data_IF_218160149919
#
_entry.id   IF_218160149919
#
_cell.length_a   1.000
_cell.length_b   1.000
_cell.length_c   1.000
_cell.angle_alpha   90.00
_cell.angle_beta   90.00
_cell.angle_gamma   90.00
#
_symmetry.space_group_name_H-M   'P 1'
#
loop_
_entity.id
_entity.type
_entity.pdbx_description
1 polymer ?
#
# COMPACT_ATOMS: atom_id res chain seq x y z
N UNK A 1 9.70 -29.54 3.55
CA UNK A 1 10.01 -28.16 4.13
C UNK A 1 9.58 -27.29 3.39
N UNK A 2 9.18 -26.23 3.85
CA UNK A 2 8.09 -25.30 4.13
C UNK A 2 9.56 -23.95 4.08
N UNK A 3 8.76 -23.21 2.72
CA UNK A 3 9.56 -21.99 2.45
C UNK A 3 8.61 -21.07 3.80
N UNK A 4 9.57 -20.43 4.16
CA UNK A 4 10.13 -19.01 5.00
C UNK A 4 8.72 -18.02 4.43
N UNK A 5 7.11 -17.61 4.69
CA UNK A 5 6.71 -16.78 4.27
C UNK A 5 6.86 -15.37 4.82
N UNK A 6 7.28 -14.93 3.48
CA UNK A 6 7.68 -13.12 3.33
C UNK A 6 6.68 -13.20 2.50
N UNK A 7 5.11 -12.07 2.74
CA UNK A 7 3.94 -12.06 2.47
C UNK A 7 4.34 -10.46 2.00
N UNK A 8 4.35 -9.94 0.85
CA UNK A 8 4.40 -8.57 0.48
C UNK A 8 2.86 -8.25 -0.23
N UNK A 9 2.00 -7.15 0.20
CA UNK A 9 0.73 -6.97 -0.40
C UNK A 9 0.54 -6.47 -1.71
N UNK A 10 -0.46 -6.32 -2.11
CA UNK A 10 -0.81 -6.72 -4.13
C UNK A 10 -1.23 -5.04 -4.08
N UNK A 11 -0.57 -4.21 -5.22
CA UNK A 11 -1.17 -3.93 -6.77
C UNK A 11 -2.34 -2.90 -6.13
N UNK A 12 -3.16 -2.80 -5.38
CA UNK A 12 -3.01 -1.23 -5.33
C UNK A 12 -1.69 -0.44 -4.73
N UNK A 13 -2.06 1.12 -4.87
CA UNK A 13 -1.01 1.40 -4.25
C UNK A 13 -1.41 1.66 -2.49
N UNK A 14 -0.97 -0.03 -1.94
CA UNK A 14 -1.49 -0.46 -1.21
C UNK A 14 -0.63 0.06 0.39
N UNK A 15 -0.29 1.40 0.55
CA UNK A 15 -0.08 2.44 1.65
C UNK A 15 -1.59 2.92 1.88
N UNK A 16 -2.74 2.79 1.18
CA UNK A 16 -3.70 2.81 1.42
C UNK A 16 -4.42 1.70 3.09
N UNK A 17 -4.38 0.18 2.25
CA UNK A 17 -4.58 -0.59 3.48
C UNK A 17 -3.92 -0.88 5.12
N UNK A 18 -2.47 -0.54 4.87
CA UNK A 18 -1.55 -0.19 6.05
C UNK A 18 -1.66 0.88 6.49
N UNK A 19 -1.83 2.45 5.82
CA UNK A 19 -2.75 3.58 6.27
C UNK A 19 -4.29 3.30 7.62
N UNK A 20 -4.57 2.42 7.02
CA UNK A 20 -6.05 2.12 7.88
C UNK A 20 -6.19 1.26 8.94
N UNK A 21 -4.78 0.47 8.92
CA UNK A 21 -4.59 -0.52 9.66
C UNK A 21 -3.70 0.81 10.75
N UNK A 22 -3.42 2.05 10.49
CA UNK A 22 -2.35 2.67 11.66
C UNK A 22 -2.87 4.09 11.93
N UNK A 23 -4.13 3.56 12.56
CA UNK A 23 -4.46 4.19 14.07
C UNK A 23 -3.66 3.89 15.15
N UNK A 24 -2.48 4.67 15.73
CA UNK A 24 -1.84 4.72 16.36
C UNK A 24 -2.42 4.62 17.89
N UNK A 25 -2.02 3.58 18.75
CA UNK A 25 -2.33 4.05 20.37
C UNK A 25 -1.99 4.71 21.04
N UNK A 26 -3.01 6.53 21.49
CA UNK A 26 -2.72 7.10 22.11
C UNK A 26 -3.75 6.66 23.45
N UNK A 27 -2.94 5.66 24.55
CA UNK A 27 -3.56 4.90 25.61
C UNK A 27 -2.05 5.04 26.46
N UNK A 28 -1.84 6.13 27.14
CA UNK A 28 -0.34 5.85 27.83
C UNK A 28 0.40 7.12 28.10
N UNK A 29 0.47 7.67 26.92
CA UNK A 29 1.19 9.19 26.49
C UNK A 29 1.02 9.69 27.72
N UNK A 30 1.59 10.21 28.74
CA UNK A 30 2.30 10.84 29.72
C UNK A 30 2.45 11.97 29.06
N UNK A 31 1.56 13.58 28.78
CA UNK A 31 2.23 14.45 27.98
C UNK A 31 3.13 15.45 29.11
N UNK A 32 4.23 15.05 29.54
CA UNK A 32 5.71 15.83 29.40
C UNK A 32 5.67 16.84 28.08
N UNK A 33 5.24 17.95 27.88
CA UNK A 33 5.34 18.29 27.09
C UNK A 33 6.25 19.54 27.58
N UNK A 34 7.91 19.19 27.04
CA UNK A 34 9.02 19.98 26.89
C UNK A 34 9.08 20.30 25.44
N UNK A 35 8.92 21.53 25.26
CA UNK A 35 8.99 22.30 24.07
C UNK A 35 10.22 22.82 24.14
N UNK A 36 10.70 22.09 23.37
CA UNK A 36 12.34 22.83 22.67
C UNK A 36 12.04 23.94 22.09
N UNK A 37 12.79 24.69 21.84
CA UNK A 37 12.93 26.09 21.56
C UNK A 37 12.74 26.15 20.05
N UNK A 38 12.79 24.97 19.02
CA UNK A 38 12.73 24.93 17.85
C UNK A 38 11.55 24.80 16.91
N UNK A 39 10.21 25.05 18.16
CA UNK A 39 8.98 24.60 17.64
C UNK A 39 8.57 23.01 17.46
N UNK A 40 9.48 22.21 17.57
CA UNK A 40 8.97 21.07 17.23
C UNK A 40 8.29 19.77 18.47
N UNK A 41 7.55 19.47 17.98
CA UNK A 41 7.05 18.33 19.05
C UNK A 41 7.28 16.93 19.25
N UNK A 42 7.74 16.38 20.00
CA UNK A 42 7.98 15.39 20.15
C UNK A 42 7.34 14.61 20.73
N UNK A 43 6.76 12.95 20.09
CA UNK A 43 6.07 12.05 21.42
C UNK A 43 6.90 11.07 21.77
N UNK A 44 6.30 10.60 22.69
CA UNK A 44 6.91 9.07 23.14
C UNK A 44 6.33 7.77 22.83
N UNK A 45 6.80 7.17 21.58
CA UNK A 45 6.35 5.72 21.36
C UNK A 45 7.16 4.37 21.63
N UNK A 46 6.73 3.14 22.23
CA UNK A 46 7.18 1.99 22.12
C UNK A 46 8.42 2.32 21.14
N UNK A 47 9.46 1.97 21.69
CA UNK A 47 10.91 1.88 20.54
C UNK A 47 10.61 -0.04 19.27
N UNK A 48 9.89 -0.84 20.01
CA UNK A 48 9.44 -2.30 19.15
C UNK A 48 7.50 -2.36 19.95
N UNK A 49 6.75 -2.63 18.85
CA UNK A 49 5.80 -3.67 18.93
C UNK A 49 6.14 -4.74 17.52
N UNK A 50 5.16 -5.70 18.03
CA UNK A 50 4.81 -6.76 17.35
C UNK A 50 3.37 -7.09 17.14
N UNK A 51 2.82 -7.97 16.43
CA UNK A 51 1.68 -8.09 16.41
C UNK A 51 1.16 -8.87 15.28
N UNK A 52 -0.35 -9.26 15.39
CA UNK A 52 -0.33 -10.48 14.08
C UNK A 52 -2.02 -9.65 13.63
N UNK A 53 -1.95 -9.06 11.91
CA UNK A 53 -2.90 -8.68 11.35
C UNK A 53 -3.71 -10.20 10.61
N UNK A 54 -5.21 -10.16 10.65
CA UNK A 54 -5.71 -10.83 9.65
C UNK A 54 -6.95 -9.84 8.46
N UNK A 55 -7.23 -10.24 7.88
CA UNK A 55 -7.52 -9.64 6.40
C UNK A 55 -8.13 -10.19 5.64
N UNK A 56 -9.33 -10.55 4.94
CA UNK A 56 -9.95 -10.49 3.99
C UNK A 56 -9.48 -9.37 2.42
N UNK A 57 -9.77 -9.90 1.74
CA UNK A 57 -9.22 -8.29 0.35
C UNK A 57 -9.93 -9.40 -0.82
N UNK A 58 -10.74 -8.36 -1.65
CA UNK A 58 -11.22 -8.43 -2.87
C UNK A 58 -10.59 -7.51 -3.54
N UNK A 59 -9.78 -8.00 -4.65
CA UNK A 59 -9.18 -7.13 -5.44
C UNK A 59 -8.87 -7.39 -7.07
N UNK A 60 -8.96 -6.98 -8.19
CA UNK A 60 -8.83 -7.26 -9.64
C UNK A 60 -7.93 -7.93 -9.67
N UNK A 61 -7.65 -9.40 -10.58
CA UNK A 61 -6.75 -10.05 -11.02
C UNK A 61 -5.78 -9.17 -11.30
N UNK A 62 -5.81 -8.36 -12.27
CA UNK A 62 -4.82 -7.26 -12.50
C UNK A 62 -5.41 -6.18 -13.03
N UNK A 63 -4.72 -4.99 -12.96
CA UNK A 63 -5.12 -3.73 -13.60
C UNK A 63 -6.16 -3.75 -14.86
N UNK A 64 -7.54 -3.63 -14.75
CA UNK A 64 -8.74 -3.41 -15.50
C UNK A 64 -9.36 -4.56 -16.10
N UNK A 65 -9.10 -5.54 -14.88
CA UNK A 65 -9.42 -7.17 -14.78
C UNK A 65 -11.04 -6.98 -14.13
N UNK A 66 -12.20 -7.17 -14.97
CA UNK A 66 -13.90 -7.32 -14.45
C UNK A 66 -13.55 -8.20 -13.60
N UNK A 67 -12.22 -9.53 -12.97
CA UNK A 67 -12.49 -10.45 -12.47
C UNK A 67 -11.87 -10.30 -11.20
N UNK A 68 -12.53 -10.33 -10.36
CA UNK A 68 -11.98 -10.08 -8.66
C UNK A 68 -11.47 -11.53 -7.83
N UNK A 69 -10.20 -11.10 -7.51
CA UNK A 69 -9.08 -12.59 -6.73
C UNK A 69 -9.62 -12.40 -5.07
N UNK A 70 -10.71 -13.15 -4.64
CA UNK A 70 -10.71 -13.02 -2.96
C UNK A 70 -9.73 -13.48 -2.32
N UNK A 71 -9.32 -13.08 -1.05
CA UNK A 71 -8.39 -13.81 -0.87
C UNK A 71 -8.46 -13.42 0.64
N UNK A 72 -8.20 -14.46 1.91
CA UNK A 72 -7.90 -14.36 3.48
C UNK A 72 -6.75 -14.62 3.38
N UNK A 73 -5.78 -13.90 4.58
CA UNK A 73 -4.64 -14.18 4.84
C UNK A 73 -4.25 -13.60 6.26
N UNK A 74 -3.60 -13.85 7.10
CA UNK A 74 -2.87 -13.78 8.57
C UNK A 74 -1.33 -13.82 8.56
N UNK A 75 -1.01 -12.21 8.66
CA UNK A 75 0.47 -11.70 8.92
C UNK A 75 0.60 -11.87 9.78
N UNK A 76 1.84 -11.60 10.19
CA UNK A 76 2.40 -10.73 11.83
C UNK A 76 3.25 -10.06 11.23
N UNK A 77 3.17 -8.86 11.69
CA UNK A 77 3.63 -7.47 11.65
C UNK A 77 4.62 -7.36 12.88
N UNK A 78 5.76 -6.30 12.43
CA UNK A 78 6.80 -5.37 13.35
C UNK A 78 7.01 -4.39 13.30
N UNK A 79 6.88 -3.62 13.78
CA UNK A 79 7.11 -1.89 13.93
C UNK A 79 8.50 -1.92 15.10
N UNK A 80 9.68 -0.91 14.04
CA UNK A 80 10.74 -1.17 15.05
C UNK A 80 11.12 1.13 14.99
N UNK A 81 10.96 1.36 16.22
CA UNK A 81 11.48 2.80 15.70
C UNK A 81 12.70 3.16 16.77
N UNK A 82 13.82 3.02 15.63
CA UNK A 82 15.22 3.65 15.75
C UNK A 82 15.54 5.13 15.05
N UNK A 83 16.73 5.67 15.60
CA UNK A 83 17.12 6.89 14.78
C UNK A 83 17.48 6.80 13.38
N UNK A 84 17.80 5.47 12.84
CA UNK A 84 18.22 5.46 11.22
C UNK A 84 17.19 4.69 10.62
N UNK A 85 16.53 3.61 11.29
CA UNK A 85 15.76 2.84 10.30
C UNK A 85 14.11 2.57 10.94
N UNK A 86 13.39 2.81 10.58
CA UNK A 86 11.89 2.93 10.73
C UNK A 86 10.91 1.93 10.27
N UNK A 87 11.04 0.45 10.74
CA UNK A 87 9.76 -0.10 10.29
C UNK A 87 8.67 0.06 10.52
N UNK A 88 8.12 0.68 9.48
CA UNK A 88 6.11 1.20 9.41
C UNK A 88 5.61 -0.27 8.68
N UNK A 89 4.26 -0.46 9.36
CA UNK A 89 2.99 -1.26 8.31
C UNK A 89 2.73 -0.52 7.29
N UNK A 90 3.08 -1.43 6.02
CA UNK A 90 3.16 -0.67 4.67
C UNK A 90 4.07 -1.37 4.29
N UNK A 91 5.51 -1.15 4.75
CA UNK A 91 6.70 -1.96 3.72
C UNK A 91 7.99 -1.48 4.87
N UNK A 92 8.64 -1.90 4.54
CA UNK A 92 10.07 -1.51 5.38
C UNK A 92 10.70 -0.33 4.19
N UNK A 93 10.29 0.64 5.18
CA UNK A 93 11.06 2.35 4.80
C UNK A 93 11.94 2.47 5.58
N UNK A 94 12.97 2.48 5.04
CA UNK A 94 14.49 2.79 5.39
C UNK A 94 14.63 4.13 5.19
N UNK A 95 14.61 4.84 6.74
CA UNK A 95 14.31 6.61 6.16
C UNK A 95 16.21 6.89 5.96
N UNK A 96 16.08 7.33 4.97
CA UNK A 96 17.91 7.94 4.36
C UNK A 96 18.01 8.99 4.68
N UNK A 97 16.90 9.69 5.14
CA UNK A 97 16.81 11.68 5.18
C UNK A 97 15.45 11.97 5.76
N UNK A 98 15.48 12.95 6.64
CA UNK A 98 14.41 12.96 7.57
C UNK A 98 14.35 14.27 8.00
N UNK A 99 13.60 15.68 7.18
CA UNK A 99 13.66 16.76 7.58
C UNK A 99 11.88 17.15 8.05
N UNK A 100 11.25 18.34 8.39
CA UNK A 100 10.20 18.47 9.32
C UNK A 100 9.02 17.87 7.50
N UNK A 101 9.37 18.46 6.83
CA UNK A 101 8.24 17.92 5.73
C UNK A 101 8.93 17.56 4.55
N UNK A 102 9.79 16.98 4.88
CA UNK A 102 10.48 16.08 3.61
C UNK A 102 11.18 14.78 4.32
N UNK A 103 10.63 13.64 3.61
CA UNK A 103 11.47 12.00 4.25
C UNK A 103 11.64 11.42 3.03
N UNK A 104 12.83 11.13 2.40
CA UNK A 104 13.45 10.24 1.50
C UNK A 104 13.57 8.62 2.50
N UNK A 105 12.30 7.88 1.83
CA UNK A 105 12.70 6.48 2.09
C UNK A 105 13.20 5.36 1.33
N UNK A 106 12.63 4.17 1.36
CA UNK A 106 12.04 3.21 0.55
C UNK A 106 10.99 2.11 0.85
N UNK A 107 10.45 1.84 -0.46
CA UNK A 107 8.92 2.03 -0.44
C UNK A 107 9.15 0.11 -1.21
N UNK A 108 8.35 -0.23 -0.25
CA UNK A 108 8.17 -1.83 -0.75
C UNK A 108 6.84 -2.31 -1.08
N UNK A 109 6.40 -2.97 -2.08
CA UNK A 109 5.33 -2.90 -2.49
C UNK A 109 4.91 -5.07 -3.51
N UNK A 110 3.84 -5.18 -3.43
CA UNK A 110 4.05 -6.67 -4.26
C UNK A 110 2.29 -6.79 -5.14
N UNK A 111 2.42 -8.39 -5.71
CA UNK A 111 1.15 -8.25 -6.83
C UNK A 111 0.54 -9.81 -5.63
N UNK A 112 -0.56 -9.99 -5.98
CA UNK A 112 -1.15 -11.63 -5.43
C UNK A 112 -0.79 -12.18 -7.12
N UNK A 113 -0.91 -13.07 -6.86
CA UNK A 113 -0.35 -14.01 -8.37
C UNK A 113 -1.57 -14.48 -8.33
N UNK A 114 -2.11 -14.43 -10.36
CA UNK A 114 -3.49 -14.80 -10.33
C UNK A 114 -3.32 -15.86 -11.64
N UNK A 115 -4.15 -16.57 -11.26
CA UNK A 115 -4.34 -17.70 -12.32
C UNK A 115 -4.84 -17.55 -13.17
N UNK A 116 -4.71 -17.73 -15.00
CA UNK A 116 -4.43 -17.30 -16.27
C UNK A 116 -6.10 -17.76 -16.68
N UNK A 117 -6.23 -18.55 -15.54
CA UNK A 117 -7.81 -19.23 -16.52
C UNK A 117 -9.08 -18.83 -15.23
N UNK A 118 -9.08 -17.86 -14.28
CA UNK A 118 -9.65 -17.37 -14.03
C UNK A 118 -10.43 -16.11 -14.56
N UNK A 119 -10.21 -15.42 -15.81
CA UNK A 119 -10.71 -15.04 -16.73
C UNK A 119 -10.33 -15.80 -17.88
N UNK A 120 -12.07 -15.94 -18.76
CA UNK A 120 -11.47 -16.22 -19.84
C UNK A 120 -10.89 -15.72 -21.40
N UNK A 121 -10.29 -14.12 -20.83
CA UNK A 121 -9.78 -13.47 -21.65
C UNK A 121 -8.29 -13.97 -21.62
N UNK A 122 -7.36 -14.60 -20.76
CA UNK A 122 -6.22 -14.92 -20.64
C UNK A 122 -6.39 -16.59 -20.23
N UNK A 123 -7.38 -17.58 -20.92
CA UNK A 123 -7.21 -18.66 -21.12
C UNK A 123 -5.85 -19.09 -21.75
N UNK A 124 -5.48 -20.14 -21.34
CA UNK A 124 -4.24 -20.52 -22.31
C UNK A 124 -2.46 -19.36 -22.59
N UNK A 125 -2.89 -18.24 -21.19
CA UNK A 125 -1.63 -17.35 -21.71
C UNK A 125 -1.14 -18.48 -20.06
N UNK A 126 0.32 -17.89 -19.97
CA UNK A 126 0.71 -18.10 -18.46
C UNK A 126 0.34 -17.48 -17.27
N UNK A 127 -0.14 -17.50 -16.23
CA UNK A 127 -0.26 -17.40 -15.10
C UNK A 127 0.66 -15.64 -15.11
N UNK A 128 -0.28 -14.99 -14.22
CA UNK A 128 0.36 -13.71 -12.94
C UNK A 128 0.77 -14.44 -12.14
N UNK A 129 2.99 -14.21 -12.24
CA UNK A 129 3.48 -14.73 -10.91
C UNK A 129 2.99 -13.50 -9.82
N UNK A 130 3.32 -13.89 -8.91
CA UNK A 130 3.30 -12.76 -7.50
C UNK A 130 4.71 -11.69 -7.78
N UNK A 131 3.85 -10.20 -7.64
CA UNK A 131 5.02 -9.22 -8.27
C UNK A 131 5.51 -8.63 -6.94
N UNK A 132 7.03 -8.13 -6.69
CA UNK A 132 7.44 -7.90 -6.14
C UNK A 132 7.96 -6.29 -6.27
N UNK A 133 7.81 -4.67 -5.60
CA UNK A 133 8.18 -3.92 -6.11
C UNK A 133 9.01 -3.28 -4.89
N UNK A 134 9.76 -2.63 -5.32
CA UNK A 134 10.73 -1.88 -4.48
C UNK A 134 11.67 -0.52 -4.97
N UNK A 135 11.69 -0.02 -4.25
CA UNK A 135 12.37 1.21 -4.93
C UNK A 135 12.62 2.52 -3.85
N UNK A 136 12.75 3.98 -4.01
CA UNK A 136 12.78 5.48 -3.61
C UNK A 136 11.31 5.76 -3.43
N UNK A 137 11.01 5.94 -2.40
CA UNK A 137 10.02 6.92 -2.17
C UNK A 137 10.07 8.32 -1.53
N UNK A 138 9.68 9.29 -1.51
CA UNK A 138 9.37 10.48 -1.50
C UNK A 138 7.71 11.15 -0.53
N UNK A 139 7.99 11.42 0.86
CA UNK A 139 7.12 11.95 1.66
C UNK A 139 7.26 13.13 1.79
N UNK A 140 6.07 14.11 1.00
CA UNK A 140 6.52 15.79 1.33
C UNK A 140 5.16 15.79 2.21
N UNK A 141 5.20 16.12 3.57
CA UNK A 141 4.05 16.80 4.00
C UNK A 141 3.74 18.18 3.88
N UNK A 142 2.66 18.47 3.35
CA UNK A 142 2.14 19.44 3.16
C UNK A 142 1.11 20.15 4.08
N UNK A 143 0.41 19.44 5.22
CA UNK A 143 0.48 20.11 6.25
C UNK A 143 -0.03 18.99 7.07
N UNK A 144 0.47 19.41 8.61
CA UNK A 144 -0.68 18.98 9.85
C UNK A 144 -1.18 20.12 10.72
N UNK A 145 -2.50 19.39 11.24
CA UNK A 145 -3.18 20.54 12.05
C UNK A 145 -3.55 19.74 13.19
N UNK A 146 -3.36 19.93 14.24
CA UNK A 146 -4.39 19.54 15.44
C UNK A 146 -5.54 20.82 15.48
N UNK A 147 -6.44 19.94 15.47
CA UNK A 147 -8.16 20.09 15.94
C UNK A 147 -8.71 20.36 17.31
N UNK A 148 -9.63 21.34 17.47
CA UNK A 148 -9.74 21.33 18.62
C UNK A 148 -10.83 19.87 19.09
N UNK A 149 -10.41 19.11 20.47
CA UNK A 149 -11.07 17.85 20.67
C UNK A 149 -10.04 16.64 20.96
N UNK A 150 -8.82 16.96 20.23
CA UNK A 150 -7.67 15.72 20.39
C UNK A 150 -7.68 15.39 18.58
N UNK A 151 -8.52 16.14 18.16
CA UNK A 151 -8.14 15.51 16.33
C UNK A 151 -7.14 15.98 15.85
N UNK A 152 -6.47 15.32 14.74
CA UNK A 152 -5.39 16.25 14.11
C UNK A 152 -5.79 15.82 12.29
N UNK A 153 -5.81 16.05 11.58
CA UNK A 153 -6.06 16.09 10.22
C UNK A 153 -4.47 16.69 9.44
N UNK A 154 -3.95 15.47 8.60
CA UNK A 154 -2.93 15.73 7.61
C UNK A 154 -2.82 15.59 5.95
N UNK A 155 -2.13 16.36 5.10
CA UNK A 155 -2.20 16.03 3.95
C UNK A 155 -1.22 15.39 3.57
N UNK A 156 -0.88 14.76 3.00
CA UNK A 156 0.75 14.12 2.53
C UNK A 156 0.61 14.38 1.00
N UNK A 157 1.61 14.51 0.23
CA UNK A 157 1.97 14.20 -1.09
C UNK A 157 3.27 12.75 -1.13
N UNK A 158 3.17 12.01 -1.95
CA UNK A 158 4.09 11.23 -1.81
C UNK A 158 4.19 10.49 -3.22
N UNK A 159 5.56 10.29 -3.64
CA UNK A 159 5.79 10.12 -5.08
C UNK A 159 6.90 8.82 -4.86
N UNK A 160 7.13 7.61 -5.60
CA UNK A 160 7.77 6.18 -5.98
C UNK A 160 8.24 5.95 -7.00
N UNK A 161 9.14 5.53 -6.88
CA UNK A 161 10.07 5.28 -8.27
C UNK A 161 10.28 3.77 -7.84
N UNK A 162 9.49 2.85 -8.38
CA UNK A 162 9.73 1.64 -7.67
C UNK A 162 10.37 0.63 -9.09
N UNK A 163 11.16 -0.59 -8.98
CA UNK A 163 11.87 -1.40 -9.63
C UNK A 163 10.81 -2.71 -9.33
N UNK A 164 9.84 -3.36 -10.18
CA UNK A 164 9.23 -4.63 -10.20
C UNK A 164 10.01 -5.84 -10.54
N UNK A 165 9.60 -6.92 -9.86
CA UNK A 165 10.05 -8.49 -9.89
C UNK A 165 8.80 -9.39 -10.38
N UNK A 166 9.13 -10.24 -10.86
CA UNK A 166 7.40 -11.31 -11.05
C UNK A 166 8.52 -12.81 -10.43
N UNK A 167 7.53 -13.42 -9.58
CA UNK A 167 8.35 -15.06 -9.17
C UNK A 167 7.61 -15.68 -8.41
N UNK A 168 7.33 -16.90 -9.12
CA UNK A 168 6.38 -18.23 -8.70
C UNK A 168 7.09 -18.96 -7.91
N UNK A 169 8.29 -18.31 -6.93
CA UNK A 169 9.17 -19.06 -6.21
C UNK A 169 10.30 -19.50 -6.80
N UNK A 170 10.33 -20.21 -7.35
CA UNK A 170 11.08 -20.70 -8.62
C UNK A 170 12.43 -20.09 -9.59
N UNK A 171 11.57 -18.76 -10.10
CA UNK A 171 12.44 -18.21 -10.82
C UNK A 171 12.29 -16.46 -10.12
N UNK A 172 13.13 -15.48 -10.92
CA UNK A 172 12.37 -14.35 -10.48
C UNK A 172 12.76 -13.51 -12.03
N UNK A 173 12.08 -12.73 -12.03
CA UNK A 173 11.90 -12.20 -13.35
C UNK A 173 11.60 -10.37 -13.30
N UNK A 174 12.74 -9.91 -14.14
CA UNK A 174 12.62 -8.53 -13.75
C UNK A 174 11.31 -7.97 -14.76
N UNK A 175 10.51 -7.15 -13.86
CA UNK A 175 9.20 -6.38 -14.73
C UNK A 175 9.46 -4.98 -14.97
N UNK A 176 10.75 -4.41 -14.70
CA UNK A 176 11.21 -3.09 -15.12
C UNK A 176 10.82 -2.03 -14.34
N UNK A 177 10.62 -0.76 -14.20
CA UNK A 177 10.20 0.74 -13.68
C UNK A 177 8.48 0.85 -13.24
N UNK A 178 8.05 1.14 -12.08
CA UNK A 178 6.81 1.88 -11.99
C UNK A 178 7.02 3.04 -11.31
N UNK A 179 6.11 4.42 -11.74
CA UNK A 179 6.21 5.34 -10.60
C UNK A 179 5.05 5.78 -10.44
N UNK A 180 4.86 6.30 -9.38
CA UNK A 180 3.80 6.06 -8.50
C UNK A 180 3.41 7.84 -8.11
N UNK A 181 3.04 8.32 -7.78
CA UNK A 181 2.19 9.45 -6.98
C UNK A 181 1.27 9.86 -6.77
N UNK A 182 0.54 10.18 -5.27
CA UNK A 182 -0.02 9.93 -4.28
C UNK A 182 -0.44 11.21 -3.59
N UNK A 183 -1.40 11.75 -3.35
CA UNK A 183 -2.20 12.46 -2.32
C UNK A 183 -2.89 11.66 -1.34
N UNK A 184 -2.33 12.34 -0.19
CA UNK A 184 -3.18 11.16 0.62
C UNK A 184 -3.58 12.22 2.04
N UNK A 185 -5.04 12.29 2.61
CA UNK A 185 -5.16 13.04 3.34
C UNK A 185 -5.83 11.97 4.76
N UNK A 186 -5.31 11.81 6.01
CA UNK A 186 -5.43 11.90 7.31
C UNK A 186 -6.59 12.31 8.47
N UNK A 187 -7.36 11.90 8.70
CA UNK A 187 -7.95 12.34 9.93
C UNK A 187 -7.74 11.29 11.39
N UNK A 188 -7.78 11.73 12.17
CA UNK A 188 -7.36 10.83 13.50
C UNK A 188 -8.45 11.68 14.38
N UNK A 189 -8.90 10.56 15.13
CA UNK A 189 -10.13 10.66 16.82
C UNK A 189 -11.20 11.09 16.15
N UNK A 190 -11.30 11.27 14.79
CA UNK A 190 -12.79 12.18 14.63
C UNK A 190 -13.99 12.19 15.24
N UNK A 191 -14.63 13.37 15.31
CA UNK A 191 -15.90 13.49 16.53
C UNK A 191 -15.23 12.83 17.75
N UNK A 192 -14.09 12.76 18.44
CA UNK A 192 -13.67 12.74 19.47
C UNK A 192 -13.92 11.13 19.80
N UNK A 193 -13.92 10.24 18.89
CA UNK A 193 -13.58 8.77 18.85
C UNK A 193 -12.67 8.37 18.81
N UNK A 194 -11.56 6.94 18.77
CA UNK A 194 -10.63 6.38 18.41
C UNK A 194 -10.55 5.99 17.05
N UNK A 195 -11.45 6.88 16.07
CA UNK A 195 -11.64 6.28 14.41
C UNK A 195 -10.82 7.42 14.00
N UNK A 196 -10.21 6.74 12.84
CA UNK A 196 -9.27 7.34 11.69
C UNK A 196 -10.05 7.38 10.12
N UNK A 197 -10.08 8.44 9.92
CA UNK A 197 -10.49 8.15 8.48
C UNK A 197 -9.07 8.65 7.62
N UNK A 198 -8.88 7.75 6.43
CA UNK A 198 -8.24 7.87 5.42
C UNK A 198 -8.66 8.07 3.91
N UNK A 199 -7.96 8.68 3.60
CA UNK A 199 -8.30 9.00 1.75
C UNK A 199 -7.25 9.27 1.21
N UNK A 200 -7.00 8.52 -0.56
CA UNK A 200 -5.85 8.73 -1.07
C UNK A 200 -6.17 8.99 -2.63
N UNK A 201 -5.38 9.78 -3.43
CA UNK A 201 -5.93 9.74 -4.77
C UNK A 201 -4.15 9.49 -5.60
N UNK A 202 -4.19 9.21 -6.76
CA UNK A 202 -2.69 8.93 -7.10
C UNK A 202 -3.01 8.37 -8.82
N UNK A 203 -2.06 8.91 -9.80
CA UNK A 203 -1.61 8.05 -11.05
C UNK A 203 -0.46 7.22 -10.37
N UNK A 204 -0.52 5.85 -11.28
CA UNK A 204 0.61 5.06 -11.47
C UNK A 204 0.92 5.94 -13.52
N UNK A 205 2.36 4.97 -13.74
CA UNK A 205 2.82 5.35 -14.93
C UNK A 205 3.72 4.41 -14.92
N UNK A 206 3.57 2.89 -15.48
CA UNK A 206 4.94 1.77 -15.67
C UNK A 206 5.82 1.77 -17.21
N UNK A 207 6.67 1.21 -16.99
CA UNK A 207 7.58 0.77 -18.42
C UNK A 207 7.32 -0.31 -19.03
N UNK A 208 7.34 -0.60 -20.13
CA UNK A 208 6.98 -1.46 -20.80
C UNK A 208 7.13 -3.04 -20.34
N UNK A 209 8.34 -3.17 -20.08
CA UNK A 209 8.48 -4.61 -19.41
C UNK A 209 7.04 -5.06 -18.51
N UNK A 210 6.84 -3.69 -17.59
CA UNK A 210 5.80 -4.10 -16.23
C UNK A 210 4.31 -4.09 -17.14
N UNK A 211 3.84 -3.58 -18.17
CA UNK A 211 2.67 -3.63 -18.81
C UNK A 211 2.34 -4.64 -19.50
N UNK A 212 3.75 -4.89 -20.27
CA UNK A 212 3.62 -6.36 -20.79
C UNK A 212 3.16 -7.73 -19.93
N UNK A 213 3.37 -7.52 -18.73
CA UNK A 213 2.92 -8.54 -18.07
C UNK A 213 1.66 -8.81 -17.77
N UNK A 214 1.01 -7.57 -17.92
CA UNK A 214 -0.46 -7.79 -18.10
C UNK A 214 -1.40 -7.88 -19.06
N UNK A 215 -0.88 -6.89 -20.13
CA UNK A 215 -1.40 -6.69 -21.52
C UNK A 215 -0.94 -7.49 -22.65
N UNK A 216 0.58 -7.94 -22.71
CA UNK A 216 0.69 -8.17 -24.13
C UNK A 216 0.00 -10.14 -24.16
N UNK A 217 0.03 -9.78 -25.87
CA UNK A 217 -0.46 -10.78 -26.25
C UNK A 217 0.61 -11.40 -27.36
N UNK A 218 1.26 -12.62 -27.07
CA UNK A 218 1.99 -12.84 -27.47
C UNK A 218 1.84 -13.48 -29.07
N UNK A 219 2.15 -13.26 -30.27
CA UNK A 219 1.55 -14.34 -31.32
C UNK A 219 1.44 -15.54 -30.69
N UNK A 220 1.99 -16.80 -30.30
CA UNK A 220 1.34 -18.34 -29.72
C UNK A 220 0.36 -18.10 -28.92
N UNK A 221 -0.39 -17.00 -27.91
CA UNK A 221 -1.49 -16.79 -27.54
C UNK A 221 -2.81 -16.13 -28.35
N UNK A 222 -2.41 -15.65 -29.52
CA UNK A 222 -3.50 -15.42 -30.29
C UNK A 222 -4.56 -16.21 -30.32
N UNK A 223 -6.16 -15.51 -30.50
CA UNK A 223 -7.54 -16.70 -30.76
C UNK A 223 -7.96 -15.83 -31.75
N UNK A 224 -9.05 -16.56 -31.77
CA UNK A 224 -9.99 -15.93 -32.63
C UNK A 224 -10.51 -14.15 -31.74
N UNK A 225 -10.55 -14.31 -30.62
CA UNK A 225 -11.62 -13.39 -29.58
C UNK A 225 -10.23 -12.96 -29.18
N UNK A 226 -8.86 -12.95 -29.64
CA UNK A 226 -7.55 -12.33 -28.48
C UNK A 226 -6.59 -11.73 -29.88
N UNK A 227 -6.29 -10.93 -30.28
CA UNK A 227 -5.37 -10.45 -30.97
C UNK A 227 -4.25 -10.45 -30.42
N UNK A 228 -3.04 -10.48 -31.43
CA UNK A 228 -2.07 -9.95 -30.59
C UNK A 228 -1.70 -8.42 -30.22
N UNK A 229 -1.02 -8.22 -29.25
CA UNK A 229 -1.47 -7.01 -28.79
C UNK A 229 0.64 -6.72 -28.43
N UNK A 230 0.28 -5.48 -28.20
CA UNK A 230 2.29 -5.38 -27.98
C UNK A 230 2.34 -4.15 -26.82
N UNK A 231 2.21 -4.07 -25.59
CA UNK A 231 1.95 -3.13 -24.38
C UNK A 231 2.75 -2.48 -24.32
N UNK A 232 2.08 -0.92 -24.46
CA UNK A 232 3.13 0.44 -24.26
C UNK A 232 3.36 0.66 -22.82
N UNK A 233 4.53 1.51 -22.35
CA UNK A 233 4.84 2.12 -21.57
C UNK A 233 4.04 2.96 -21.60
N UNK A 234 3.66 3.54 -20.14
CA UNK A 234 2.52 4.63 -19.98
C UNK A 234 1.94 4.93 -18.27
N UNK A 235 1.17 5.50 -18.86
CA UNK A 235 -0.21 5.67 -17.47
C UNK A 235 -0.73 4.32 -17.77
N UNK A 236 -1.33 3.45 -16.16
CA UNK A 236 -1.79 2.43 -15.89
C UNK A 236 -2.97 2.63 -15.44
N UNK A 237 -3.40 4.04 -14.54
CA UNK A 237 -4.33 4.19 -14.15
C UNK A 237 -4.43 5.05 -12.75
N UNK A 238 -5.19 6.08 -12.49
CA UNK A 238 -5.42 6.84 -11.01
C UNK A 238 -6.09 5.98 -10.03
N UNK A 239 -6.01 5.57 -8.61
CA UNK A 239 -6.41 4.96 -7.55
C UNK A 239 -7.31 5.76 -7.22
N UNK A 240 -8.30 5.59 -6.65
CA UNK A 240 -8.58 6.42 -5.42
C UNK A 240 -9.27 5.46 -4.10
N UNK A 241 -8.69 5.47 -3.21
CA UNK A 241 -8.69 4.50 -1.70
C UNK A 241 -9.69 6.01 -0.86
N UNK A 242 -10.60 4.57 0.01
CA UNK A 242 -10.96 5.51 1.20
C UNK A 242 -10.67 4.01 2.29
N UNK A 243 -10.56 4.87 3.58
CA UNK A 243 -9.99 3.94 4.81
C UNK A 243 -10.87 4.41 6.00
N UNK A 244 -11.24 3.47 6.52
CA UNK A 244 -11.80 3.53 8.23
C UNK A 244 -11.06 2.43 8.69
N UNK A 245 -10.32 2.85 10.09
CA UNK A 245 -10.33 2.09 11.20
C UNK A 245 -10.74 2.32 12.24
N UNK A 246 -10.97 1.66 13.42
CA UNK A 246 -11.06 1.95 15.00
C UNK A 246 -10.36 1.27 16.06
N UNK A 247 -9.96 1.40 17.01
CA UNK A 247 -9.69 1.05 17.99
C UNK A 247 -10.72 0.14 18.82
N UNK A 248 -10.78 -0.88 19.23
CA UNK A 248 -11.78 -1.60 19.90
C UNK A 248 -10.96 -1.69 21.56
N UNK A 249 -10.24 -1.35 21.31
CA UNK A 249 -9.03 -2.26 22.73
C UNK A 249 -7.87 -1.20 22.62
N UNK A 250 -6.63 -0.97 23.42
CA UNK A 250 -5.31 -0.43 23.33
C UNK A 250 -4.72 -1.60 23.03
N UNK A 251 -5.63 -2.66 21.90
CA UNK A 251 -4.63 -3.50 21.20
C UNK A 251 -5.43 -4.16 20.17
N UNK A 252 -6.60 -3.98 20.38
CA UNK A 252 -7.18 -4.51 19.23
C UNK A 252 -7.72 -3.17 18.15
N UNK A 253 -7.65 -3.60 16.90
CA UNK A 253 -8.02 -2.34 15.99
C UNK A 253 -8.60 -3.07 15.24
N UNK A 254 -9.90 -2.64 14.76
CA UNK A 254 -10.49 -3.22 13.29
C UNK A 254 -10.20 -2.11 11.87
N UNK A 255 -9.93 -2.62 10.96
CA UNK A 255 -9.66 -1.64 9.88
C UNK A 255 -11.12 -2.28 8.56
N UNK A 256 -11.55 -1.09 7.29
CA UNK A 256 -12.03 -1.18 6.31
C UNK A 256 -10.98 -0.67 4.96
N UNK A 257 -11.24 -0.87 4.18
CA UNK A 257 -10.50 0.13 2.99
C UNK A 257 -11.63 -0.72 1.62
N UNK A 258 -12.24 0.78 0.91
CA UNK A 258 -12.49 0.52 -0.43
C UNK A 258 -11.42 1.07 -1.77
N UNK A 259 -11.27 0.35 -2.93
CA UNK A 259 -10.83 1.33 -3.28
C UNK A 259 -10.99 1.28 -4.86
N UNK A 260 -11.18 2.17 -5.34
CA UNK A 260 -11.65 2.39 -7.36
C UNK A 260 -10.17 2.89 -8.02
N UNK A 261 -10.31 1.73 -9.38
CA UNK A 261 -8.97 2.01 -9.97
C UNK A 261 -9.54 3.25 -11.24
N UNK A 262 -9.75 4.11 -11.69
CA UNK A 262 -9.89 4.35 -12.89
C UNK A 262 -8.76 4.85 -14.13
N UNK A 263 -9.24 3.82 -14.94
CA UNK A 263 -8.09 3.51 -15.87
C UNK A 263 -8.74 4.12 -17.43
N UNK A 264 -9.23 5.27 -17.41
CA UNK A 264 -9.12 6.11 -18.41
C UNK A 264 -8.21 6.68 -18.54
N UNK A 265 -7.69 6.64 -20.44
CA UNK A 265 -6.50 7.44 -20.91
C UNK A 265 -5.50 6.28 -20.46
N UNK A 266 -5.46 5.12 -19.91
CA UNK A 266 -4.52 4.08 -19.95
C UNK A 266 -4.18 4.00 -21.12
N UNK A 267 -2.24 3.75 -21.26
CA UNK A 267 -1.78 3.16 -22.72
C UNK A 267 -2.29 2.01 -23.37
N UNK A 268 -2.72 0.96 -22.23
CA UNK A 268 -2.85 -0.13 -23.42
C UNK A 268 -4.47 -0.34 -22.62
N UNK A 269 -5.18 0.92 -23.17
CA UNK A 269 -6.87 0.65 -23.18
C UNK A 269 -7.51 -0.39 -24.38
N UNK A 270 -6.21 -0.48 -25.44
CA UNK A 270 -6.85 -0.98 -26.72
C UNK A 270 -6.30 -2.68 -26.45
N UNK A 271 -5.57 -3.03 -25.23
CA UNK A 271 -5.34 -4.38 -25.34
C UNK A 271 -6.86 -5.36 -25.15
N UNK A 272 -6.12 -6.17 -26.34
CA UNK A 272 -7.67 -7.44 -25.82
C UNK A 272 -7.70 -7.84 -24.62
N UNK A 273 -6.61 -7.66 -23.36
CA UNK A 273 -6.90 -7.79 -22.35
C UNK A 273 -7.32 -6.97 -21.10
N UNK A 274 -7.63 -5.47 -21.51
CA UNK A 274 -8.16 -4.52 -21.19
C UNK A 274 -9.80 -5.00 -20.86
N UNK A 275 -10.63 -5.09 -19.48
CA UNK A 275 -11.78 -5.42 -19.77
C UNK A 275 -12.58 -4.15 -19.17
N UNK A 276 -12.07 -3.39 -18.00
CA UNK A 276 -13.16 -2.32 -17.78
C UNK A 276 -12.28 -1.07 -17.22
N UNK A 277 -13.03 -0.11 -17.56
CA UNK A 277 -12.18 1.22 -17.57
C UNK A 277 -12.29 1.83 -15.50
N UNK A 278 -13.04 1.00 -14.86
CA UNK A 278 -13.02 1.23 -13.47
C UNK A 278 -13.29 0.12 -13.09
N UNK A 279 -12.18 -0.28 -11.97
CA UNK A 279 -12.07 -1.02 -11.00
C UNK A 279 -12.50 -1.38 -9.59
N UNK A 280 -12.79 -1.74 -8.92
CA UNK A 280 -12.98 -2.12 -7.41
C UNK A 280 -12.34 -2.99 -6.67
N UNK A 281 -12.10 -2.78 -5.24
CA UNK A 281 -11.39 -3.03 -4.17
C UNK A 281 -11.88 -2.85 -2.93
N UNK A 282 -12.18 -3.44 -2.12
CA UNK A 282 -12.22 -3.74 -0.65
C UNK A 282 -11.79 -5.15 0.19
N UNK A 283 -11.30 -4.55 1.33
CA UNK A 283 -10.65 -4.96 2.34
C UNK A 283 -11.03 -4.99 3.65
N UNK A 284 -11.21 -5.81 4.35
CA UNK A 284 -11.66 -5.90 6.16
C UNK A 284 -10.68 -6.59 6.72
N UNK A 285 -10.61 -5.96 7.69
CA UNK A 285 -9.61 -7.06 8.88
C UNK A 285 -9.83 -6.65 10.51
N UNK A 286 -8.96 -7.03 10.91
CA UNK A 286 -8.35 -7.16 12.11
C UNK A 286 -7.12 -7.21 12.51
N UNK A 287 -6.44 -6.01 13.41
CA UNK A 287 -4.95 -6.25 13.74
C UNK A 287 -4.95 -5.87 15.14
N UNK A 288 -4.12 -7.31 15.66
CA UNK A 288 -3.78 -7.20 17.14
C UNK A 288 -2.13 -7.05 17.47
N UNK A 289 -2.37 -6.33 18.78
CA UNK A 289 -0.58 -6.12 19.16
C UNK A 289 -0.61 -7.00 19.89
N UNK A 290 0.35 -7.56 19.92
CA UNK A 290 0.48 -9.19 21.01
C UNK A 290 1.97 -8.38 21.87
N UNK A 291 2.64 -7.59 21.54
CA UNK A 291 3.31 -7.07 22.48
C UNK A 291 4.43 -5.96 22.07
N UNK A 292 4.59 -4.70 23.20
CA UNK A 292 5.77 -3.66 22.98
C UNK A 292 6.80 -3.81 24.16
N UNK A 293 7.62 -3.43 23.55
CA UNK A 293 8.68 -2.17 24.34
C UNK A 293 8.67 -1.87 25.83
N UNK A 294 9.15 -2.31 26.67
CA UNK A 294 8.65 -1.15 28.06
C UNK A 294 9.84 0.41 27.93
N UNK A 295 10.75 0.11 27.14
CA UNK A 295 11.17 1.37 26.49
C UNK A 295 10.56 2.32 25.75
N UNK A 296 10.49 3.69 25.91
CA UNK A 296 10.26 4.47 24.78
C UNK A 296 11.31 5.20 24.10
N UNK A 297 10.81 5.42 22.79
CA UNK A 297 11.38 6.97 21.98
C UNK A 297 10.87 7.72 21.81
N UNK A 298 11.55 9.04 22.10
CA UNK A 298 11.07 10.04 21.14
C UNK A 298 11.22 10.48 19.76
N UNK A 299 10.01 10.20 19.23
CA UNK A 299 9.82 10.34 17.61
C UNK A 299 9.25 11.82 17.45
N UNK A 300 9.99 12.16 16.05
CA UNK A 300 8.93 13.10 15.76
C UNK A 300 7.66 13.30 15.88
N UNK A 301 6.62 14.08 16.38
CA UNK A 301 5.38 14.33 16.46
C UNK A 301 5.20 14.30 14.41
N UNK A 302 5.05 12.69 14.06
CA UNK A 302 4.58 12.33 13.03
C UNK A 302 3.29 13.05 12.97
#
# INVERSE_FOLDING_TARGET
MHPIAVILLALFNLTAVAAVASAETRAGAQIQGQADSSGDSYIEKPRWEVGVAAAAIGVPAYPSSSVTNDRGFVVPWFIYRGDTIRLREGGLQVIALENKRLTLGLSLGGSLSANSDITPLREGMPNLDYLFEFGPQLDYRIWDRELGGGERSRLNWQTSLRAAVSTDFSAFRSRGLVLSSEVSYRRDNILGTRATVFLSAGPTWAAEKFMDFFYQVDPQFVTAQRAAFDAEPGYLGTDLVFGLSTHFSERLQGFIGLGTSLHDGAANNDSPLFEDSSTHAAVIGLSWQLKKSRRSVRVLDE
#
